data_IF_230288471361
#
_entry.id   IF_230288471361
#
_cell.length_a   1.000
_cell.length_b   1.000
_cell.length_c   1.000
_cell.angle_alpha   90.00
_cell.angle_beta   90.00
_cell.angle_gamma   90.00
#
_symmetry.space_group_name_H-M   'P 1'
#
loop_
_entity.id
_entity.type
_entity.pdbx_description
1 polymer ?
#
# COMPACT_ATOMS: atom_id res chain seq x y z
N UNK A 1 20.55 -16.30 -34.23
CA UNK A 1 20.25 -16.41 -33.09
C UNK A 1 18.99 -17.35 -32.78
N UNK A 2 19.09 -18.63 -32.83
CA UNK A 2 18.38 -20.30 -32.75
C UNK A 2 17.88 -20.16 -31.08
N UNK A 3 16.89 -20.19 -30.84
CA UNK A 3 16.35 -19.98 -29.16
C UNK A 3 16.36 -21.97 -29.36
N UNK A 4 17.01 -22.60 -28.50
CA UNK A 4 16.87 -24.34 -28.01
C UNK A 4 16.08 -24.39 -26.70
N UNK A 5 15.07 -25.11 -26.54
CA UNK A 5 14.41 -25.27 -25.60
C UNK A 5 15.00 -26.00 -24.73
N UNK A 6 16.21 -26.16 -23.99
CA UNK A 6 17.02 -26.85 -23.58
C UNK A 6 17.87 -26.06 -22.64
N UNK A 7 18.11 -24.31 -22.35
CA UNK A 7 18.94 -24.09 -21.65
C UNK A 7 18.68 -24.08 -20.51
N UNK A 8 19.34 -24.66 -19.54
CA UNK A 8 19.06 -24.74 -17.97
C UNK A 8 19.37 -23.82 -17.44
N UNK A 9 18.96 -22.22 -17.41
CA UNK A 9 19.18 -21.11 -16.83
C UNK A 9 17.85 -20.45 -16.37
N UNK A 10 16.92 -20.75 -15.90
CA UNK A 10 15.34 -20.95 -15.60
C UNK A 10 15.20 -21.71 -14.22
N UNK A 11 15.86 -22.42 -13.36
CA UNK A 11 15.62 -22.92 -12.04
C UNK A 11 14.96 -21.41 -11.60
N UNK A 12 13.87 -21.38 -10.80
CA UNK A 12 13.13 -20.66 -10.14
C UNK A 12 14.03 -20.73 -8.57
N UNK A 13 14.10 -19.15 -8.40
CA UNK A 13 14.70 -18.99 -6.82
C UNK A 13 16.17 -18.24 -6.76
N UNK A 14 16.56 -16.91 -6.97
CA UNK A 14 17.49 -16.24 -7.13
C UNK A 14 17.39 -15.42 -5.96
N UNK A 15 18.03 -15.74 -4.63
CA UNK A 15 17.81 -14.92 -3.38
C UNK A 15 18.24 -13.62 -3.81
N UNK A 16 18.75 -13.41 -4.83
CA UNK A 16 19.44 -11.99 -5.08
C UNK A 16 18.34 -10.92 -5.78
N UNK A 17 16.90 -11.50 -6.14
CA UNK A 17 16.18 -10.93 -6.89
C UNK A 17 15.86 -9.69 -6.08
N UNK A 18 16.03 -8.36 -6.39
CA UNK A 18 15.42 -7.09 -5.68
C UNK A 18 14.52 -6.76 -6.01
N UNK A 19 13.26 -7.09 -5.23
CA UNK A 19 11.70 -6.61 -5.48
C UNK A 19 11.46 -4.84 -5.94
N UNK A 20 11.00 -4.88 -6.32
CA UNK A 20 10.55 -2.81 -6.53
C UNK A 20 8.89 -2.76 -5.90
N UNK A 21 8.85 -3.66 -5.02
CA UNK A 21 7.56 -3.14 -4.83
C UNK A 21 6.79 -1.99 -3.40
N UNK A 22 8.06 -1.15 -2.59
CA UNK A 22 7.85 -0.40 -2.17
C UNK A 22 7.56 1.29 -3.49
N UNK A 23 6.19 1.04 -3.36
CA UNK A 23 5.98 2.79 -3.89
C UNK A 23 6.03 3.89 -3.34
N UNK A 24 6.85 4.79 -3.73
CA UNK A 24 6.73 6.08 -3.05
C UNK A 24 5.62 6.66 -3.34
N UNK A 25 4.90 7.03 -1.65
CA UNK A 25 3.47 8.08 -2.26
C UNK A 25 3.68 9.16 -2.51
N UNK A 26 4.60 9.84 -2.72
CA UNK A 26 4.40 11.24 -3.13
C UNK A 26 4.75 11.13 -4.66
N UNK A 27 5.44 10.45 -5.29
CA UNK A 27 5.96 10.20 -7.01
C UNK A 27 5.50 9.15 -8.01
N UNK A 28 5.11 7.97 -7.02
CA UNK A 28 4.41 6.89 -7.51
C UNK A 28 5.39 5.83 -7.76
N UNK A 29 6.41 6.18 -7.90
CA UNK A 29 7.68 5.36 -8.27
C UNK A 29 7.84 4.54 -7.48
N UNK A 30 8.16 3.14 -8.14
CA UNK A 30 8.25 2.01 -7.26
C UNK A 30 9.92 1.50 -6.67
N UNK A 31 10.24 1.56 -5.69
CA UNK A 31 11.78 1.74 -5.33
C UNK A 31 12.26 -0.09 -4.31
N UNK A 32 13.34 -0.60 -5.05
CA UNK A 32 13.85 -1.59 -3.80
C UNK A 32 13.39 -1.62 -2.63
N UNK A 33 13.18 -2.60 -2.25
CA UNK A 33 12.49 -2.91 -1.29
C UNK A 33 13.34 -2.81 0.32
N UNK A 34 13.02 -1.94 1.10
CA UNK A 34 14.16 -1.71 2.08
C UNK A 34 14.48 -0.18 1.74
N UNK A 35 14.26 0.44 0.78
CA UNK A 35 15.02 2.13 0.53
C UNK A 35 14.81 2.91 1.57
N UNK A 36 15.65 3.56 1.99
CA UNK A 36 15.38 4.64 2.94
C UNK A 36 14.87 6.04 2.37
N UNK A 37 14.76 6.39 1.21
CA UNK A 37 14.52 7.25 -0.03
C UNK A 37 14.43 6.97 -0.87
N UNK A 38 13.24 7.57 -1.88
CA UNK A 38 12.88 7.65 -3.11
C UNK A 38 14.11 7.80 -4.05
N UNK A 39 14.10 6.91 -5.59
CA UNK A 39 15.53 6.64 -6.05
C UNK A 39 15.05 8.03 -6.99
N UNK A 40 13.81 8.81 -6.85
CA UNK A 40 13.06 9.69 -8.19
C UNK A 40 12.97 11.50 -7.05
N UNK A 41 12.84 11.30 -6.27
CA UNK A 41 12.24 12.17 -5.50
C UNK A 41 12.97 12.59 -4.22
N UNK A 42 13.70 11.67 -3.70
CA UNK A 42 14.40 12.04 -2.03
C UNK A 42 13.66 11.55 -1.31
N UNK A 43 12.27 11.51 -1.33
CA UNK A 43 11.22 11.55 -0.29
C UNK A 43 12.19 10.63 0.70
N UNK A 44 12.06 10.59 2.09
CA UNK A 44 11.96 9.59 3.23
C UNK A 44 10.71 8.69 3.17
N UNK A 45 11.47 7.30 3.13
CA UNK A 45 10.73 6.10 2.83
C UNK A 45 10.74 5.14 3.91
N UNK A 46 11.12 5.33 4.93
CA UNK A 46 11.48 4.71 6.14
C UNK A 46 10.81 4.32 7.38
N UNK A 47 9.15 5.57 7.06
CA UNK A 47 8.07 4.59 7.38
C UNK A 47 6.78 4.09 6.91
N UNK A 48 6.98 4.58 5.06
CA UNK A 48 6.18 3.67 4.03
C UNK A 48 6.09 1.81 4.35
N UNK A 49 4.91 1.15 4.69
CA UNK A 49 4.90 0.03 4.47
C UNK A 49 4.59 -0.32 3.20
N UNK A 50 3.40 0.28 3.32
CA UNK A 50 2.49 -0.18 1.76
C UNK A 50 1.75 1.10 1.48
N UNK A 51 2.03 1.37 -0.26
CA UNK A 51 0.99 2.47 -0.79
C UNK A 51 -0.06 1.69 -1.72
N UNK A 52 -1.12 2.08 -2.14
CA UNK A 52 -2.27 1.68 -2.26
C UNK A 52 -2.77 3.00 -3.53
N UNK A 53 -2.76 2.59 -5.11
CA UNK A 53 -3.33 3.62 -5.67
C UNK A 53 -4.74 3.28 -5.66
N UNK A 54 -5.57 4.22 -5.73
CA UNK A 54 -7.10 3.87 -6.15
C UNK A 54 -7.68 4.61 -6.27
N UNK A 55 -8.81 5.03 -7.38
CA UNK A 55 -10.06 5.68 -7.96
C UNK A 55 -10.20 7.20 -7.28
N UNK A 56 -10.79 7.11 -6.19
CA UNK A 56 -11.10 8.53 -5.47
C UNK A 56 -9.85 8.86 -4.29
N UNK A 57 -9.42 7.88 -4.11
CA UNK A 57 -8.00 8.26 -3.17
C UNK A 57 -6.95 8.03 -3.57
N UNK A 58 -5.55 7.93 -2.85
CA UNK A 58 -4.61 6.94 -2.26
C UNK A 58 -4.54 6.49 -0.55
N UNK A 59 -3.88 5.47 -0.73
CA UNK A 59 -4.36 4.84 0.95
C UNK A 59 -2.09 4.86 0.82
N UNK A 60 -1.69 4.89 1.89
CA UNK A 60 -0.36 4.90 2.47
C UNK A 60 -0.75 4.21 3.75
N UNK A 61 0.09 2.90 4.35
CA UNK A 61 0.27 2.41 5.26
C UNK A 61 1.36 2.97 5.74
N UNK A 62 1.74 3.26 6.72
CA UNK A 62 3.34 3.64 7.91
C UNK A 62 2.98 2.71 9.12
N UNK A 63 4.23 2.54 9.26
CA UNK A 63 4.47 1.98 10.85
C UNK A 63 3.49 2.57 11.94
N UNK A 64 3.19 3.40 11.72
CA UNK A 64 2.12 4.09 12.83
C UNK A 64 1.21 4.31 12.63
N UNK A 65 0.57 4.74 11.30
CA UNK A 65 -0.70 5.40 10.85
C UNK A 65 -0.94 4.66 9.24
N UNK A 66 -2.39 5.04 8.84
CA UNK A 66 -3.05 4.79 7.84
C UNK A 66 -3.26 6.59 7.43
N UNK A 67 -2.96 6.40 6.09
CA UNK A 67 -2.92 7.80 5.62
C UNK A 67 -3.85 8.05 3.85
N UNK A 68 -4.89 8.53 4.24
CA UNK A 68 -5.33 8.53 2.92
C UNK A 68 -5.43 10.41 2.49
N UNK A 69 -4.84 10.07 0.98
CA UNK A 69 -4.57 11.35 0.51
C UNK A 69 -6.08 11.36 -0.44
N UNK A 70 -6.99 12.19 -0.41
CA UNK A 70 -8.08 12.32 -1.51
C UNK A 70 -7.47 13.09 -2.56
N UNK A 71 -7.87 12.69 -4.32
CA UNK A 71 -7.76 12.89 -5.24
C UNK A 71 -9.52 13.65 -5.47
N UNK A 72 -9.06 14.34 -6.62
CA UNK A 72 -9.85 14.96 -7.37
C UNK A 72 -11.26 14.62 -7.80
N UNK A 73 -12.84 14.71 -8.16
CA UNK A 73 -13.49 14.37 -9.04
C UNK A 73 -13.53 12.88 -9.56
N UNK A 74 -12.37 13.25 -10.63
CA UNK A 74 -11.37 12.56 -11.63
C UNK A 74 -10.68 11.19 -11.41
N UNK A 75 -10.28 11.53 -10.21
CA UNK A 75 -9.15 10.71 -9.74
C UNK A 75 -7.36 10.71 -10.27
N UNK A 76 -7.55 11.99 -10.81
CA UNK A 76 -6.17 12.03 -11.38
C UNK A 76 -5.16 12.79 -10.74
N UNK A 77 -5.76 13.67 -9.83
CA UNK A 77 -4.83 14.04 -9.17
C UNK A 77 -5.12 14.84 -7.21
N UNK A 78 -4.20 14.73 -6.55
CA UNK A 78 -4.49 14.62 -5.08
C UNK A 78 -4.85 16.22 -4.94
N UNK A 79 -6.18 16.59 -3.74
CA UNK A 79 -6.58 17.66 -3.70
C UNK A 79 -6.07 18.32 -2.55
N UNK A 80 -4.35 17.49 -1.79
CA UNK A 80 -3.88 17.93 -0.77
C UNK A 80 -4.65 17.81 0.30
N UNK A 81 -6.07 17.33 0.55
CA UNK A 81 -6.97 16.97 1.66
C UNK A 81 -6.45 15.78 1.77
N UNK A 82 -5.89 15.65 3.12
CA UNK A 82 -5.20 14.44 3.83
C UNK A 82 -5.92 13.60 4.74
N UNK A 83 -6.72 12.26 5.01
CA UNK A 83 -6.98 11.66 6.60
C UNK A 83 -5.96 11.13 6.89
N UNK A 84 -5.72 11.08 8.30
CA UNK A 84 -4.76 10.13 9.07
C UNK A 84 -5.04 9.58 10.15
N UNK A 85 -5.26 8.40 10.24
CA UNK A 85 -5.61 7.66 11.30
C UNK A 85 -4.53 6.96 11.66
N UNK A 86 -4.14 6.94 13.25
CA UNK A 86 -3.38 6.56 14.07
C UNK A 86 -4.20 5.11 13.97
N UNK A 87 -2.80 4.08 13.72
CA UNK A 87 -2.89 2.88 13.81
C UNK A 87 -3.65 2.41 15.53
N UNK A 88 -2.93 3.03 16.70
CA UNK A 88 -3.36 2.82 17.84
C UNK A 88 -4.15 3.76 18.21
N UNK A 89 -5.02 3.95 17.32
CA UNK A 89 -6.68 4.60 18.10
C UNK A 89 -7.50 4.23 16.69
N UNK A 90 -7.51 3.35 16.05
CA UNK A 90 -8.19 2.27 15.29
C UNK A 90 -8.58 1.15 15.77
N UNK A 91 -10.06 0.75 15.34
CA UNK A 91 -10.91 -0.66 16.06
C UNK A 91 -11.29 -1.41 15.27
N UNK A 92 -12.15 -2.60 15.88
CA UNK A 92 -13.47 -3.07 15.27
C UNK A 92 -13.10 -3.04 13.60
N UNK A 93 -11.86 -3.63 13.62
CA UNK A 93 -11.21 -3.88 12.18
C UNK A 93 -12.45 -5.11 11.13
N UNK A 94 -12.56 -4.75 9.93
CA UNK A 94 -13.81 -5.26 8.86
C UNK A 94 -13.09 -5.47 7.72
N UNK A 95 -13.37 -6.36 6.97
CA UNK A 95 -13.12 -6.44 5.46
C UNK A 95 -14.79 -6.87 4.72
N UNK A 96 -15.16 -6.14 4.00
CA UNK A 96 -16.89 -6.24 3.50
C UNK A 96 -16.33 -7.65 2.37
N UNK A 97 -17.31 -7.97 2.20
CA UNK A 97 -16.85 -9.08 0.92
C UNK A 97 -18.97 -8.84 0.29
N UNK A 98 -19.34 -9.05 -0.48
CA UNK A 98 -18.75 -8.82 -2.02
C UNK A 98 -18.30 -7.83 -2.44
N UNK A 99 -18.67 -6.18 -1.83
CA UNK A 99 -18.41 -5.29 -1.97
C UNK A 99 -17.51 -4.72 -1.15
N UNK A 100 -16.21 -4.71 -1.46
CA UNK A 100 -14.85 -4.08 -1.26
C UNK A 100 -14.77 -2.74 -0.15
N UNK A 101 -15.39 -3.09 0.95
CA UNK A 101 -15.84 -2.06 2.10
C UNK A 101 -14.61 -2.08 3.56
N UNK A 102 -13.83 -1.20 3.47
CA UNK A 102 -12.87 -1.30 4.67
C UNK A 102 -13.03 -0.68 5.85
N UNK A 103 -13.57 -1.37 7.03
CA UNK A 103 -14.56 -0.42 7.92
C UNK A 103 -13.75 -0.50 9.56
N UNK A 104 -13.08 0.53 10.31
CA UNK A 104 -12.72 0.04 11.17
C UNK A 104 -13.37 1.19 11.85
N UNK A 105 -13.39 1.38 13.41
CA UNK A 105 -13.87 2.58 14.47
C UNK A 105 -12.46 3.71 14.19
N UNK A 106 -12.97 4.72 14.32
CA UNK A 106 -12.36 5.63 14.63
C UNK A 106 -12.94 6.96 15.73
N UNK A 107 -12.03 7.33 16.73
CA UNK A 107 -13.03 8.40 17.33
C UNK A 107 -14.39 8.40 17.80
N UNK A 108 -14.94 7.26 17.99
CA UNK A 108 -16.15 6.55 18.56
C UNK A 108 -17.16 6.92 16.99
N UNK A 109 -16.56 6.88 16.04
CA UNK A 109 -17.01 7.25 14.59
C UNK A 109 -16.77 5.92 13.66
N UNK A 110 -17.85 5.09 12.80
CA UNK A 110 -17.44 3.99 12.39
C UNK A 110 -16.80 4.62 10.81
N UNK A 111 -15.79 4.28 10.26
CA UNK A 111 -15.07 4.77 9.12
C UNK A 111 -15.11 3.48 7.90
N UNK A 112 -15.72 4.04 6.73
CA UNK A 112 -16.01 2.96 5.70
C UNK A 112 -15.12 3.75 4.85
N UNK A 113 -13.94 2.99 4.04
CA UNK A 113 -13.21 3.43 3.05
C UNK A 113 -13.51 2.08 2.01
N UNK A 114 -14.04 2.55 0.86
CA UNK A 114 -14.17 1.78 -0.35
C UNK A 114 -13.20 1.19 -1.19
N UNK A 115 -12.27 0.16 -0.86
CA UNK A 115 -11.18 0.44 -2.35
C UNK A 115 -11.48 -0.75 -2.85
N UNK A 116 -10.75 -0.91 -4.09
CA UNK A 116 -10.30 -1.48 -5.09
C UNK A 116 -10.40 -3.46 -4.34
N UNK A 117 -10.52 -4.41 -5.28
CA UNK A 117 -10.56 -5.93 -4.92
C UNK A 117 -9.26 -6.14 -4.87
N UNK A 118 -8.29 -5.44 -5.18
CA UNK A 118 -6.85 -6.26 -5.49
C UNK A 118 -6.39 -5.67 -4.06
N UNK A 119 -6.60 -3.74 -4.11
CA UNK A 119 -5.92 -3.26 -2.89
C UNK A 119 -6.41 -3.76 -1.54
N UNK A 120 -7.65 -4.46 -1.21
CA UNK A 120 -8.29 -4.87 -0.34
C UNK A 120 -7.55 -6.10 0.19
N UNK A 121 -7.20 -6.99 -0.79
CA UNK A 121 -6.73 -7.84 -0.33
C UNK A 121 -5.11 -8.01 0.32
N UNK A 122 -4.26 -6.96 -0.67
CA UNK A 122 -2.90 -6.81 0.01
C UNK A 122 -2.83 -6.07 1.16
N UNK A 123 -3.87 -5.61 1.57
CA UNK A 123 -4.45 -4.57 2.89
C UNK A 123 -4.81 -5.44 4.15
N UNK A 124 -5.61 -7.03 3.55
CA UNK A 124 -5.76 -7.84 4.05
C UNK A 124 -5.41 -8.50 4.94
N UNK A 125 -3.86 -8.59 3.92
CA UNK A 125 -2.18 -9.52 4.33
C UNK A 125 -2.01 -8.29 5.13
N UNK A 126 -1.33 -7.38 4.90
CA UNK A 126 -0.22 -6.74 5.20
C UNK A 126 -0.35 -5.74 6.68
N UNK A 127 -1.59 -5.29 6.93
CA UNK A 127 -2.34 -4.77 7.74
C UNK A 127 -2.15 -5.53 9.58
N UNK A 128 -2.58 -6.73 9.39
CA UNK A 128 -2.96 -7.25 11.12
C UNK A 128 -1.20 -7.36 11.28
N UNK A 129 -0.10 -7.34 10.26
CA UNK A 129 1.30 -7.95 10.83
C UNK A 129 2.02 -6.41 11.05
N UNK A 130 1.12 -5.38 11.07
CA UNK A 130 1.72 -4.38 11.58
C UNK A 130 0.70 -3.89 12.89
N UNK A 131 -0.65 -3.80 12.89
CA UNK A 131 -0.95 -3.54 14.28
C UNK A 131 -1.00 -4.49 15.47
N UNK A 132 -0.73 -6.11 14.60
CA UNK A 132 -1.07 -6.92 15.74
C UNK A 132 0.62 -7.36 15.55
N UNK A 133 1.65 -7.31 15.80
CA UNK A 133 2.84 -7.53 15.40
C UNK A 133 3.22 -8.86 16.31
N UNK A 134 2.71 -10.05 15.96
CA UNK A 134 3.03 -11.39 17.40
C UNK A 134 4.43 -10.96 17.59
#
# INVERSE_FOLDING_TARGET
MSYHPDDPEFTDANPDLVLFTLICPECGVANPDGSLNCLVCDKDLTQTVLFLEDDSFDLELTKDALIEYRKNFWGTERTGKVLVYPLSEISNIEYGSPITRFKFDYKNERQVIPLRKENMEILKEILPQIIDPN
#
